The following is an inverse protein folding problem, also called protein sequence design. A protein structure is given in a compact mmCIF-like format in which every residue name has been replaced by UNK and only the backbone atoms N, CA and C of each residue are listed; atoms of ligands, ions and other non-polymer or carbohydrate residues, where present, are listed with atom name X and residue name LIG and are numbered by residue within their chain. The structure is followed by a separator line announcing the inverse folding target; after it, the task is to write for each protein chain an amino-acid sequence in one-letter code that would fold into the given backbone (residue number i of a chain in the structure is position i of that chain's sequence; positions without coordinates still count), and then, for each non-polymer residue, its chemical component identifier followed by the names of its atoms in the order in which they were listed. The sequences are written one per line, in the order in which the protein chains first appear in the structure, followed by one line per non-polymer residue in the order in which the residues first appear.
data_IF_342965385038
#
_entry.id   IF_342965385038
#
_cell.length_a   1.000
_cell.length_b   1.000
_cell.length_c   1.000
_cell.angle_alpha   90.00
_cell.angle_beta   90.00
_cell.angle_gamma   90.00
#
_symmetry.space_group_name_H-M   'P 1'
#
loop_
_entity.id
_entity.type
_entity.pdbx_description
1 polymer ?
#
# COMPACT_ATOMS: atom_id res chain seq x y z
N UNK A 1 -3.64 -12.95 -10.44
CA UNK A 1 -2.58 -13.74 -10.96
C UNK A 1 -1.47 -13.31 -11.56
N UNK A 2 -1.46 -12.21 -12.30
CA UNK A 2 -0.38 -11.23 -13.15
C UNK A 2 1.14 -11.25 -12.56
N UNK A 3 0.65 -10.98 -11.53
CA UNK A 3 2.18 -11.03 -10.35
C UNK A 3 3.05 -12.26 -10.39
N UNK A 4 2.30 -13.57 -10.20
CA UNK A 4 2.90 -14.85 -9.89
C UNK A 4 4.47 -14.83 -10.84
N UNK A 5 5.08 -14.56 -11.89
CA UNK A 5 6.22 -14.83 -12.87
C UNK A 5 6.42 -13.24 -12.57
N UNK A 6 6.18 -11.90 -12.28
CA UNK A 6 7.03 -11.02 -11.89
C UNK A 6 7.60 -10.37 -11.36
N UNK A 7 9.02 -9.83 -11.10
CA UNK A 7 10.22 -10.17 -10.75
C UNK A 7 9.82 -8.47 -10.12
N UNK A 8 9.38 -8.20 -8.37
CA UNK A 8 9.62 -6.76 -7.86
C UNK A 8 9.53 -6.82 -6.19
N UNK A 9 10.16 -6.25 -5.62
CA UNK A 9 10.89 -6.04 -4.35
C UNK A 9 9.21 -5.81 -3.29
N UNK A 10 9.02 -6.56 -2.44
CA UNK A 10 7.91 -6.29 -1.78
C UNK A 10 7.03 -5.49 -1.45
N UNK A 11 7.97 -4.11 -1.25
CA UNK A 11 7.42 -2.83 -1.18
C UNK A 11 6.93 -1.68 -2.63
N UNK A 12 7.66 -2.45 -3.74
CA UNK A 12 7.23 -2.03 -5.11
C UNK A 12 5.90 -2.81 -5.53
N UNK A 13 5.92 -4.27 -5.40
CA UNK A 13 4.79 -4.87 -5.08
C UNK A 13 2.85 -4.29 -4.72
N UNK A 14 3.48 -3.24 -3.27
CA UNK A 14 2.05 -2.72 -2.68
C UNK A 14 1.94 -1.65 -3.66
N UNK A 15 3.02 -0.78 -3.75
CA UNK A 15 2.62 0.09 -4.56
C UNK A 15 2.02 -0.03 -5.31
N UNK A 16 2.34 -0.63 -6.90
CA UNK A 16 2.08 -1.03 -8.00
C UNK A 16 0.58 -1.29 -7.74
N UNK A 17 0.04 -2.46 -7.04
CA UNK A 17 -1.28 -2.21 -6.48
C UNK A 17 -2.16 -1.48 -6.23
N UNK A 18 -1.52 -0.66 -5.19
CA UNK A 18 -2.56 0.85 -5.12
C UNK A 18 -2.70 1.76 -6.10
N UNK A 19 -1.27 2.14 -6.60
CA UNK A 19 -1.43 2.69 -7.78
C UNK A 19 -2.50 2.28 -9.32
N UNK A 20 -2.05 0.97 -9.39
CA UNK A 20 -3.17 0.62 -10.52
C UNK A 20 -4.83 0.57 -9.77
N UNK A 21 -5.18 0.59 -8.84
CA UNK A 21 -6.43 0.41 -8.30
C UNK A 21 -6.94 2.08 -7.95
N UNK A 22 -6.03 2.69 -7.57
CA UNK A 22 -6.52 4.15 -7.68
C UNK A 22 -6.36 4.87 -9.29
N UNK A 23 -5.86 4.20 -9.84
CA UNK A 23 -5.91 4.76 -11.47
C UNK A 23 -7.49 4.34 -12.09
N UNK A 24 -7.81 2.97 -11.57
CA UNK A 24 -9.07 2.32 -12.13
C UNK A 24 -10.26 3.17 -11.47
N UNK A 25 -10.54 3.39 -10.20
CA UNK A 25 -11.36 3.73 -9.34
C UNK A 25 -11.50 4.85 -8.93
N UNK A 26 -10.40 5.72 -8.43
CA UNK A 26 -10.28 7.02 -8.15
C UNK A 26 -10.58 7.60 -6.65
N UNK A 27 -10.47 6.51 -5.76
CA UNK A 27 -10.57 6.51 -4.61
C UNK A 27 -10.98 7.32 -3.97
N UNK A 28 -11.77 7.41 -2.97
CA UNK A 28 -11.84 8.36 -1.95
C UNK A 28 -10.58 8.81 -0.95
N UNK A 29 -10.49 7.24 -0.29
CA UNK A 29 -9.35 6.47 0.51
C UNK A 29 -8.98 5.35 0.22
N UNK A 30 -7.87 4.87 0.04
CA UNK A 30 -7.48 3.61 -0.57
C UNK A 30 -5.99 3.49 0.69
N UNK A 31 -5.95 2.21 1.46
CA UNK A 31 -4.35 1.20 2.08
C UNK A 31 -4.51 0.31 1.68
N UNK A 32 -3.00 -0.08 1.40
CA UNK A 32 -2.41 -1.54 1.04
C UNK A 32 -1.55 -2.28 1.80
N UNK A 33 -1.78 -3.14 2.37
CA UNK A 33 -1.10 -3.94 3.72
C UNK A 33 -0.21 -5.13 2.76
N UNK A 34 1.05 -5.10 2.52
CA UNK A 34 1.20 -6.39 2.08
C UNK A 34 1.71 -7.45 3.33
N UNK A 35 1.19 -8.17 3.96
CA UNK A 35 2.18 -9.33 5.02
C UNK A 35 3.17 -10.49 4.26
N UNK A 36 4.14 -10.14 4.08
CA UNK A 36 5.31 -11.31 3.69
C UNK A 36 5.89 -12.40 4.57
N UNK A 37 5.99 -13.12 3.99
CA UNK A 37 6.63 -14.87 4.38
C UNK A 37 7.72 -13.97 4.95
N UNK A 38 8.55 -14.92 5.79
CA UNK A 38 10.44 -14.26 6.07
C UNK A 38 10.97 -15.09 5.31
N UNK A 39 12.18 -14.22 4.97
CA UNK A 39 13.29 -15.09 4.03
C UNK A 39 14.45 -14.37 5.33
N UNK A 40 15.21 -15.37 5.15
CA UNK A 40 16.32 -15.07 6.18
C UNK A 40 15.95 -14.82 7.55
N UNK A 41 15.08 -15.16 7.83
CA UNK A 41 14.51 -14.77 9.62
C UNK A 41 14.03 -13.67 9.42
N UNK A 42 13.93 -12.54 8.63
CA UNK A 42 13.41 -11.39 8.48
C UNK A 42 12.10 -11.09 7.53
N UNK A 43 10.55 -10.90 8.26
CA UNK A 43 9.39 -10.78 7.66
C UNK A 43 9.60 -9.35 7.09
N UNK A 44 9.32 -8.91 5.91
CA UNK A 44 8.62 -7.57 5.23
C UNK A 44 7.21 -7.25 5.23
N UNK A 45 6.65 -6.48 6.07
CA UNK A 45 5.26 -5.76 5.61
C UNK A 45 5.12 -4.33 5.25
N UNK A 46 5.03 -4.02 4.07
CA UNK A 46 4.95 -2.66 3.47
C UNK A 46 3.47 -2.19 3.97
N UNK A 47 3.30 -0.59 3.68
CA UNK A 47 2.13 -0.62 4.05
C UNK A 47 2.05 0.93 3.16
N UNK A 48 1.10 0.84 2.39
CA UNK A 48 0.86 2.26 1.62
C UNK A 48 -0.67 2.71 2.06
N UNK A 49 -0.89 4.15 1.38
CA UNK A 49 -2.19 4.31 1.71
C UNK A 49 -1.56 5.38 0.94
N UNK A 50 -3.15 5.91 0.39
CA UNK A 50 -3.67 7.60 -0.29
C UNK A 50 -5.14 7.60 0.18
N UNK A 51 -5.04 9.13 0.11
CA UNK A 51 -6.21 9.99 0.30
C UNK A 51 -6.20 10.81 -0.95
N UNK A 52 -7.18 10.74 -1.28
CA UNK A 52 -8.28 12.08 -2.30
C UNK A 52 -7.03 13.46 -2.09
N UNK A 53 -6.25 14.34 -2.53
CA UNK A 53 -5.57 15.21 -2.18
C UNK A 53 -6.62 16.98 -2.22
N UNK A 54 -6.59 17.52 -1.53
CA UNK A 54 -7.39 18.54 -0.78
C UNK A 54 -8.96 18.21 0.07
N UNK A 55 -9.39 16.66 0.32
CA UNK A 55 -9.91 16.29 0.97
C UNK A 55 -10.01 15.83 1.99
N UNK A 56 -10.85 15.91 3.60
CA UNK A 56 -11.07 14.98 4.48
C UNK A 56 -9.95 13.78 4.65
N UNK A 57 -9.86 13.31 2.88
CA UNK A 57 -8.96 11.97 2.96
C UNK A 57 -7.61 11.93 2.75
N UNK A 58 -7.29 12.99 2.80
CA UNK A 58 -5.80 13.03 3.01
C UNK A 58 -5.21 13.15 4.30
N UNK A 59 -6.15 14.11 4.85
CA UNK A 59 -5.70 14.01 6.86
C UNK A 59 -6.02 12.55 6.85
N UNK A 60 -6.97 11.95 6.64
CA UNK A 60 -7.11 10.29 7.02
C UNK A 60 -5.88 9.51 6.86
N UNK A 61 -5.12 10.03 5.47
CA UNK A 61 -4.36 8.76 5.03
C UNK A 61 -3.21 9.41 5.73
N UNK A 62 -3.05 10.92 5.99
CA UNK A 62 -1.79 10.98 7.05
C UNK A 62 -1.97 10.53 8.73
N UNK A 63 -3.19 10.95 9.11
CA UNK A 63 -3.67 10.52 10.63
C UNK A 63 -3.01 8.93 10.48
N UNK A 64 -3.26 7.77 9.08
CA UNK A 64 -3.47 6.57 9.34
C UNK A 64 -1.99 5.87 9.25
N UNK A 65 -0.73 6.88 8.65
CA UNK A 65 0.38 6.97 8.12
C UNK A 65 1.35 7.02 9.61
N UNK A 66 0.64 7.90 10.08
CA UNK A 66 1.16 8.74 10.94
C UNK A 66 1.28 7.47 12.26
N UNK A 67 -0.01 6.93 12.95
CA UNK A 67 -0.10 5.82 14.11
C UNK A 67 -0.20 4.36 12.94
N UNK A 68 0.26 4.29 12.19
CA UNK A 68 0.52 3.07 11.85
C UNK A 68 1.29 1.81 12.16
N UNK A 69 0.55 0.88 12.82
CA UNK A 69 1.82 -0.17 14.12
C UNK A 69 2.11 0.32 15.28
N UNK A 70 1.64 1.55 16.17
CA UNK A 70 1.87 2.26 16.82
C UNK A 70 1.17 1.26 17.86
#
# INVERSE_FOLDING_TARGET
FSFRNHGAFHEDCVNIIMKDLIQLMNPRYIEVIGIFRPRGGISICPYANYGRSGTKYEEMATYRLINHDL
#
